data_IF_799838081526
#
_entry.id   IF_799838081526
#
_cell.length_a   1.000
_cell.length_b   1.000
_cell.length_c   1.000
_cell.angle_alpha   90.00
_cell.angle_beta   90.00
_cell.angle_gamma   90.00
#
_symmetry.space_group_name_H-M   'P 1'
#
loop_
_entity.id
_entity.type
_entity.pdbx_description
1 polymer ?
#
# COMPACT_ATOMS: atom_id res chain seq x y z
N UNK A 1 -20.16 18.58 -8.96
CA UNK A 1 -20.62 18.21 -7.84
C UNK A 1 -20.36 16.55 -7.56
N UNK A 2 -20.02 16.53 -6.06
CA UNK A 2 -19.55 15.30 -5.67
C UNK A 2 -20.82 13.77 -6.52
N UNK A 3 -20.24 12.84 -6.90
CA UNK A 3 -21.60 11.66 -7.08
C UNK A 3 -20.83 10.19 -6.24
N UNK A 4 -21.11 10.25 -4.77
CA UNK A 4 -21.33 8.96 -3.91
C UNK A 4 -20.66 7.54 -4.66
N UNK A 5 -21.62 7.02 -5.68
CA UNK A 5 -22.15 5.72 -6.51
C UNK A 5 -20.53 5.71 -6.87
N UNK A 6 -19.79 6.47 -7.10
CA UNK A 6 -18.36 6.16 -8.02
C UNK A 6 -17.52 6.08 -6.82
N UNK A 7 -17.52 6.57 -5.49
CA UNK A 7 -16.56 6.02 -4.38
C UNK A 7 -17.08 4.28 -3.87
N UNK A 8 -18.21 4.11 -4.04
CA UNK A 8 -18.76 2.76 -3.98
C UNK A 8 -18.32 1.96 -4.78
N UNK A 9 -18.52 2.30 -6.19
CA UNK A 9 -17.72 1.38 -7.20
C UNK A 9 -16.28 0.90 -6.86
N UNK A 10 -15.74 1.88 -6.18
CA UNK A 10 -13.91 2.22 -6.09
C UNK A 10 -13.75 1.33 -5.16
N UNK A 11 -14.53 1.54 -3.91
CA UNK A 11 -14.26 1.02 -2.87
C UNK A 11 -14.55 -0.87 -2.90
N UNK A 12 -15.60 -1.22 -3.57
CA UNK A 12 -15.75 -2.37 -4.08
C UNK A 12 -15.17 -3.28 -4.87
N UNK A 13 -14.31 -2.49 -5.88
CA UNK A 13 -13.41 -2.69 -6.64
C UNK A 13 -12.60 -3.12 -6.05
N UNK A 14 -11.48 -2.28 -4.95
CA UNK A 14 -10.09 -2.60 -4.23
C UNK A 14 -10.28 -3.91 -3.61
N UNK A 15 -11.86 -3.98 -2.77
CA UNK A 15 -12.22 -5.05 -2.11
C UNK A 15 -12.04 -6.47 -2.18
N UNK A 16 -12.43 -6.36 -4.30
CA UNK A 16 -12.72 -7.38 -4.74
C UNK A 16 -11.69 -8.28 -5.92
N UNK A 17 -11.24 -7.10 -6.22
CA UNK A 17 -10.47 -7.24 -7.36
C UNK A 17 -9.24 -6.51 -7.67
N UNK A 18 -8.89 -5.76 -6.06
CA UNK A 18 -7.68 -5.00 -6.12
C UNK A 18 -6.06 -5.64 -5.69
N UNK A 19 -5.90 -6.72 -6.56
CA UNK A 19 -4.80 -7.53 -6.46
C UNK A 19 -3.72 -6.74 -7.08
N UNK A 20 -2.35 -6.82 -6.30
CA UNK A 20 -1.11 -6.29 -6.83
C UNK A 20 -1.22 -4.73 -6.34
N UNK A 21 -1.96 -4.22 -5.27
CA UNK A 21 -1.85 -3.50 -4.71
C UNK A 21 -0.93 -3.12 -3.67
N UNK A 22 0.34 -1.82 -3.40
CA UNK A 22 0.60 -1.55 -2.24
C UNK A 22 -0.09 -0.16 -1.61
N UNK A 23 -0.67 -0.59 -0.33
CA UNK A 23 -1.63 0.69 0.44
C UNK A 23 -0.19 1.47 1.05
N UNK A 24 0.64 2.67 1.29
CA UNK A 24 1.49 3.42 1.77
C UNK A 24 1.20 4.54 2.32
N UNK A 25 0.81 4.45 3.97
CA UNK A 25 0.66 5.37 4.67
C UNK A 25 1.78 5.99 5.79
N UNK A 26 1.48 7.54 6.35
CA UNK A 26 2.58 7.65 7.51
C UNK A 26 1.80 7.15 8.12
N UNK A 27 2.39 6.98 9.32
CA UNK A 27 1.27 7.17 11.02
C UNK A 27 0.73 8.62 11.08
N UNK A 28 1.73 9.57 11.26
CA UNK A 28 1.14 10.67 11.28
C UNK A 28 0.97 11.54 10.02
N UNK A 29 0.72 11.03 9.06
CA UNK A 29 0.10 11.87 7.96
C UNK A 29 -1.62 11.25 8.06
N UNK A 30 -2.35 13.24 8.11
CA UNK A 30 -3.66 13.64 7.94
C UNK A 30 -4.14 12.52 7.44
N UNK A 31 -3.88 12.54 6.26
CA UNK A 31 -4.72 12.10 4.88
C UNK A 31 -4.73 10.14 4.92
N UNK A 32 -3.89 9.80 6.00
CA UNK A 32 -4.37 8.22 6.28
C UNK A 32 -5.81 7.95 6.90
N UNK A 33 -6.00 9.11 7.43
CA UNK A 33 -7.48 9.43 8.43
C UNK A 33 -8.43 8.18 7.31
N UNK A 34 -8.76 8.56 6.10
CA UNK A 34 -9.69 7.83 5.69
C UNK A 34 -8.92 6.26 4.53
N UNK A 35 -7.56 5.27 5.14
CA UNK A 35 -7.00 4.94 4.96
C UNK A 35 -7.88 3.55 4.49
N UNK A 36 -7.42 2.75 2.99
CA UNK A 36 -7.76 1.23 2.68
C UNK A 36 -7.32 0.55 3.66
N UNK A 37 -8.31 -0.32 4.11
CA UNK A 37 -7.71 -2.02 4.76
C UNK A 37 -8.01 -2.94 3.83
N UNK A 38 -7.03 -3.76 2.98
CA UNK A 38 -7.62 -4.81 2.52
C UNK A 38 -7.94 -5.87 3.24
N UNK A 39 -8.93 -6.68 2.40
CA UNK A 39 -9.38 -7.54 3.23
C UNK A 39 -8.65 -8.62 3.43
N UNK A 40 -8.26 -9.61 3.96
CA UNK A 40 -7.73 -10.84 4.24
C UNK A 40 -7.91 -11.90 3.10
N UNK A 41 -7.45 -12.46 2.65
CA UNK A 41 -8.01 -13.27 1.85
C UNK A 41 -9.01 -13.39 0.47
N UNK A 42 -8.94 -11.68 0.43
CA UNK A 42 -9.86 -11.07 -0.90
C UNK A 42 -9.14 -10.57 -2.06
N UNK A 43 -7.65 -10.22 -1.52
CA UNK A 43 -6.89 -9.84 -2.64
C UNK A 43 -5.65 -10.10 -2.37
N UNK A 44 -4.35 -10.06 -2.90
CA UNK A 44 -3.01 -10.25 -2.67
C UNK A 44 -2.16 -8.81 -1.80
N UNK A 45 -2.85 -7.73 -1.82
CA UNK A 45 -2.82 -6.34 -1.60
C UNK A 45 -2.42 -6.03 -0.73
N UNK A 46 -0.78 -5.24 -0.51
CA UNK A 46 -0.35 -4.93 1.08
C UNK A 46 -0.31 -3.65 1.18
N UNK A 47 -0.77 -3.69 2.78
CA UNK A 47 -1.06 -2.22 3.28
C UNK A 47 0.47 -1.91 4.59
N UNK A 48 1.05 -1.15 4.00
CA UNK A 48 2.55 -0.38 5.07
C UNK A 48 2.01 0.55 6.14
N UNK A 49 2.49 1.01 6.65
CA UNK A 49 2.21 2.36 7.92
C UNK A 49 3.59 2.31 8.28
N UNK A 50 4.41 3.21 8.22
CA UNK A 50 4.83 4.02 8.10
C UNK A 50 5.23 4.44 9.99
N UNK A 51 6.18 3.98 11.13
CA UNK A 51 5.95 4.15 11.97
C UNK A 51 6.35 5.83 12.54
N UNK A 52 6.00 6.62 13.17
CA UNK A 52 5.99 8.08 12.60
C UNK A 52 6.45 9.21 11.47
N UNK A 53 5.53 8.38 10.88
CA UNK A 53 6.02 8.94 8.50
C UNK A 53 4.87 9.80 8.90
N UNK A 54 5.19 10.87 7.98
CA UNK A 54 3.72 11.52 7.23
C UNK A 54 3.80 11.65 5.88
N UNK A 55 3.35 12.58 5.21
CA UNK A 55 2.68 12.45 3.89
C UNK A 55 4.14 12.15 3.05
N UNK A 56 4.99 12.40 3.54
CA UNK A 56 6.23 11.92 2.76
C UNK A 56 6.38 10.16 2.78
N UNK A 57 6.10 9.69 2.70
CA UNK A 57 6.38 8.25 3.37
C UNK A 57 6.79 7.81 2.02
N UNK A 58 7.28 6.99 1.52
CA UNK A 58 7.36 6.07 0.40
C UNK A 58 8.42 4.82 0.18
N UNK A 59 8.29 4.06 -0.30
CA UNK A 59 9.06 2.78 -0.13
C UNK A 59 10.53 2.99 0.24
N UNK A 60 11.49 4.01 -0.37
CA UNK A 60 12.62 4.22 0.28
C UNK A 60 13.37 4.87 1.41
N UNK A 61 12.04 5.30 1.86
CA UNK A 61 11.99 5.60 3.38
C UNK A 61 11.13 4.99 4.45
N UNK A 62 10.83 3.91 3.95
CA UNK A 62 10.62 2.89 4.96
C UNK A 62 11.27 2.06 5.95
N UNK A 63 11.04 1.77 6.88
CA UNK A 63 12.29 0.85 8.01
C UNK A 63 12.66 -0.32 7.53
N UNK A 64 13.93 -0.66 7.29
CA UNK A 64 14.51 -2.20 6.49
C UNK A 64 13.25 -3.51 6.16
N UNK A 65 12.68 -3.71 7.51
CA UNK A 65 12.18 -4.86 7.64
C UNK A 65 10.68 -4.04 7.03
N UNK A 66 9.60 -3.03 6.69
CA UNK A 66 8.80 -2.90 5.80
C UNK A 66 9.28 -2.84 4.50
N UNK A 67 10.20 -2.18 4.33
CA UNK A 67 11.01 -2.06 2.64
C UNK A 67 11.65 -3.85 2.43
N UNK A 68 12.10 -4.32 3.10
CA UNK A 68 12.22 -5.80 2.77
C UNK A 68 10.62 -6.25 2.11
N UNK A 69 9.54 -6.25 2.97
CA UNK A 69 8.42 -6.89 2.63
C UNK A 69 7.86 -6.60 1.53
N UNK A 70 7.85 -4.94 0.99
CA UNK A 70 7.16 -4.52 -0.36
C UNK A 70 8.43 -4.75 -1.64
N UNK A 71 9.68 -4.69 -0.83
CA UNK A 71 10.67 -5.39 -2.12
C UNK A 71 10.25 -6.69 -2.38
N UNK A 72 10.41 -7.64 -1.77
CA UNK A 72 9.98 -8.81 -1.91
C UNK A 72 8.55 -9.56 -2.74
N UNK A 73 7.78 -8.78 -2.16
CA UNK A 73 6.51 -8.72 -2.69
C UNK A 73 5.81 -8.25 -4.33
N UNK A 74 7.11 -7.01 -4.31
CA UNK A 74 6.81 -6.71 -5.83
C UNK A 74 7.88 -7.85 -6.90
N UNK A 75 8.63 -8.14 -6.22
CA UNK A 75 9.17 -9.56 -7.05
C UNK A 75 8.45 -10.64 -7.28
N UNK A 76 8.11 -10.76 -6.15
CA UNK A 76 6.80 -12.27 -6.55
C UNK A 76 5.81 -11.37 -7.39
N UNK A 77 5.29 -10.71 -7.56
CA UNK A 77 4.48 -9.88 -8.29
C UNK A 77 5.22 -9.58 -9.95
N UNK A 78 6.48 -9.63 -10.15
CA UNK A 78 7.24 -8.98 -11.44
C UNK A 78 7.65 -10.25 -11.63
N UNK A 79 7.68 -11.27 -10.80
CA UNK A 79 8.62 -12.74 -11.32
C UNK A 79 9.84 -12.27 -11.58
N UNK A 80 10.71 -11.27 -10.72
CA UNK A 80 11.88 -10.68 -10.48
C UNK A 80 12.82 -10.97 -9.13
N UNK A 81 13.88 -10.60 -8.99
CA UNK A 81 14.20 -10.22 -7.86
C UNK A 81 14.30 -8.46 -8.28
N UNK A 82 14.00 -8.25 -6.76
CA UNK A 82 13.72 -6.51 -6.97
C UNK A 82 14.59 -6.23 -5.63
N UNK A 83 15.53 -5.27 -5.89
CA UNK A 83 17.24 -4.77 -5.11
C UNK A 83 16.47 -3.62 -4.63
N UNK A 84 16.88 -3.04 -3.66
CA UNK A 84 16.70 -1.36 -3.48
C UNK A 84 18.34 -1.22 -3.66
N UNK A 85 18.63 -0.40 -4.55
CA UNK A 85 19.74 0.21 -4.81
C UNK A 85 19.66 1.73 -3.41
N UNK A 86 20.25 1.31 -2.41
CA UNK A 86 20.70 2.68 -1.39
C UNK A 86 21.76 1.39 -0.92
N UNK A 87 23.19 1.65 -0.80
CA UNK A 87 24.40 1.81 -0.08
C UNK A 87 24.14 3.15 0.47
#
# INVERSE_FOLDING_TARGET
>A
KFKKKYMKRVDKFLKKNGDNMIYIYGEFDPWSAPAFVPIPGKTNALKVVKPGGSHITRINNLPDDQKKVVLDTLGKWLGVEVVSELE
#
